data_IF_692167492093
#
_entry.id   IF_692167492093
#
_cell.length_a   1.000
_cell.length_b   1.000
_cell.length_c   1.000
_cell.angle_alpha   90.00
_cell.angle_beta   90.00
_cell.angle_gamma   90.00
#
_symmetry.space_group_name_H-M   'P 1'
#
loop_
_entity.id
_entity.type
_entity.pdbx_description
1 polymer ?
#
# COMPACT_ATOMS: atom_id res chain seq x y z
N UNK A 1 -14.20 3.06 -8.06
CA UNK A 1 -13.74 1.70 -8.78
C UNK A 1 -14.34 1.25 -9.53
N UNK A 2 -13.97 0.84 -10.60
CA UNK A 2 -15.23 -0.22 -11.39
C UNK A 2 -15.23 -1.65 -10.49
N UNK A 3 -17.08 -1.93 -10.65
CA UNK A 3 -17.22 -3.21 -10.01
C UNK A 3 -16.48 -4.52 -10.09
N UNK A 4 -16.14 -4.55 -11.37
CA UNK A 4 -15.19 -5.95 -11.97
C UNK A 4 -13.76 -6.11 -11.07
N UNK A 5 -13.35 -4.64 -11.15
CA UNK A 5 -11.90 -4.54 -10.25
C UNK A 5 -12.17 -4.41 -9.06
N UNK A 6 -13.25 -4.25 -8.28
CA UNK A 6 -13.26 -4.23 -6.62
C UNK A 6 -13.49 -5.37 -6.30
N UNK A 7 -14.64 -6.72 -7.15
CA UNK A 7 -14.57 -7.85 -6.93
C UNK A 7 -13.06 -8.66 -6.86
N UNK A 8 -12.28 -8.45 -8.50
CA UNK A 8 -10.97 -9.18 -8.12
C UNK A 8 -10.17 -8.85 -7.05
N UNK A 9 -10.11 -7.38 -6.88
CA UNK A 9 -8.87 -6.77 -5.84
C UNK A 9 -9.55 -7.78 -4.53
N UNK A 10 -11.03 -7.64 -4.41
CA UNK A 10 -11.24 -7.63 -2.58
C UNK A 10 -11.21 -9.76 -2.27
N UNK A 11 -11.42 -10.28 -3.91
CA UNK A 11 -10.87 -11.68 -4.02
C UNK A 11 -9.61 -11.91 -3.45
N UNK A 12 -8.76 -11.19 -4.72
CA UNK A 12 -7.08 -11.36 -4.10
C UNK A 12 -6.36 -10.72 -2.49
N UNK A 13 -7.11 -10.28 -2.32
CA UNK A 13 -7.13 -9.46 -0.83
C UNK A 13 -7.58 -10.37 0.00
N UNK A 14 -8.66 -11.26 -0.07
CA UNK A 14 -8.92 -12.37 0.88
C UNK A 14 -8.17 -13.03 1.21
N UNK A 15 -8.07 -14.00 -0.42
CA UNK A 15 -7.18 -15.12 -0.64
C UNK A 15 -5.87 -15.02 0.02
N UNK A 16 -5.50 -13.62 -0.39
CA UNK A 16 -3.35 -13.52 0.09
C UNK A 16 -3.77 -13.60 2.19
N UNK A 17 -5.33 -13.19 2.50
CA UNK A 17 -4.90 -13.38 4.12
C UNK A 17 -5.37 -14.47 4.73
N UNK A 18 -5.70 -15.74 3.69
CA UNK A 18 -6.06 -16.99 3.66
C UNK A 18 -4.82 -17.63 4.04
N UNK A 19 -4.51 -17.01 2.31
CA UNK A 19 -2.97 -18.14 2.40
C UNK A 19 -1.84 -17.56 3.01
N UNK A 20 -1.68 -16.60 3.65
CA UNK A 20 -0.76 -15.73 4.47
C UNK A 20 -1.02 -15.05 5.53
N UNK A 21 -1.70 -15.89 6.90
CA UNK A 21 -2.45 -15.22 8.59
C UNK A 21 -1.46 -14.52 9.09
N UNK A 22 -1.97 -13.15 9.16
CA UNK A 22 -1.08 -12.10 10.13
C UNK A 22 -0.76 -12.87 11.63
N UNK A 23 -2.11 -13.05 12.00
CA UNK A 23 -2.19 -13.85 13.55
C UNK A 23 -3.35 -14.37 13.96
N UNK A 24 -3.70 -14.90 14.74
CA UNK A 24 -4.54 -15.70 15.47
C UNK A 24 -6.18 -14.86 15.93
N UNK A 25 -5.61 -13.47 15.75
CA UNK A 25 -6.85 -12.42 16.14
C UNK A 25 -7.61 -12.22 14.81
N UNK A 26 -6.86 -12.44 13.37
CA UNK A 26 -7.68 -11.77 12.57
C UNK A 26 -8.61 -12.53 12.13
N UNK A 27 -10.01 -12.68 11.82
CA UNK A 27 -10.76 -12.81 11.25
C UNK A 27 -11.21 -12.61 10.13
N UNK A 28 -11.28 -13.37 8.65
CA UNK A 28 -11.30 -13.34 7.40
C UNK A 28 -13.04 -13.57 7.31
N UNK A 29 -13.26 -12.79 6.43
CA UNK A 29 -15.22 -12.85 6.12
C UNK A 29 -15.34 -14.20 5.29
N UNK A 30 -16.21 -14.88 5.54
CA UNK A 30 -16.57 -16.33 4.67
C UNK A 30 -16.52 -15.41 3.40
N UNK A 31 -17.94 -14.22 3.51
CA UNK A 31 -18.74 -13.73 1.97
C UNK A 31 -17.54 -13.57 1.08
N UNK A 32 -18.08 -13.81 0.10
CA UNK A 32 -17.67 -13.72 -1.28
C UNK A 32 -17.59 -12.00 -1.90
N UNK A 33 -16.82 -11.73 -2.67
CA UNK A 33 -16.83 -10.41 -3.11
C UNK A 33 -18.14 -9.25 -3.13
N UNK A 34 -18.59 -10.39 -3.92
CA UNK A 34 -20.14 -9.16 -4.30
C UNK A 34 -20.54 -9.18 -3.11
N UNK A 35 -20.95 -10.46 -2.41
CA UNK A 35 -21.43 -10.12 -0.85
C UNK A 35 -20.91 -8.62 0.03
N UNK A 36 -19.51 -8.92 -0.18
CA UNK A 36 -18.77 -7.53 0.19
C UNK A 36 -18.77 -6.26 -0.17
N UNK A 37 -19.51 -6.15 -1.41
CA UNK A 37 -20.21 -5.25 -2.01
C UNK A 37 -21.80 -4.70 -1.14
N UNK A 38 -22.12 -5.68 -1.69
CA UNK A 38 -23.52 -5.39 -1.26
C UNK A 38 -23.81 -5.11 0.84
N UNK A 39 -22.75 -5.75 1.26
CA UNK A 39 -22.76 -5.25 2.71
C UNK A 39 -22.33 -3.84 2.62
N UNK A 40 -20.82 -3.31 2.29
CA UNK A 40 -20.74 -2.21 1.71
C UNK A 40 -22.02 -0.91 1.66
N UNK A 41 -23.03 -1.36 0.15
CA UNK A 41 -23.83 -0.58 0.06
C UNK A 41 -25.05 -0.40 1.10
N UNK A 42 -25.30 -1.50 1.75
CA UNK A 42 -26.54 -1.79 2.84
C UNK A 42 -25.93 -0.94 3.94
N UNK A 43 -24.76 -0.58 4.07
CA UNK A 43 -24.66 0.31 5.47
C UNK A 43 -23.95 1.81 4.87
N UNK A 44 -24.65 2.06 3.41
CA UNK A 44 -24.04 3.45 3.10
C UNK A 44 -22.95 3.69 3.23
N UNK A 45 -21.79 2.76 3.17
CA UNK A 45 -20.32 3.40 3.19
C UNK A 45 -19.99 3.25 2.29
N UNK A 46 -20.37 2.97 0.50
CA UNK A 46 -19.94 2.96 -0.72
C UNK A 46 -21.88 3.01 -1.32
N UNK A 47 -21.44 4.00 -2.68
CA UNK A 47 -22.79 3.86 -3.55
C UNK A 47 -22.15 3.35 -4.90
N UNK A 48 -23.34 2.95 -5.77
CA UNK A 48 -23.10 2.42 -7.07
C UNK A 48 -24.05 3.47 -7.80
N UNK A 49 -22.77 3.48 -9.03
CA UNK A 49 -23.53 4.63 -9.82
C UNK A 49 -23.45 3.50 -11.44
N UNK A 50 -24.40 3.50 -11.44
CA UNK A 50 -24.93 2.57 -13.21
C UNK A 50 -24.12 3.30 -13.89
N UNK A 51 -23.60 2.64 -15.01
CA UNK A 51 -22.98 3.27 -16.41
C UNK A 51 -23.17 1.98 -17.90
N UNK A 52 -23.55 2.44 -18.41
CA UNK A 52 -23.91 1.43 -19.85
C UNK A 52 -22.00 0.65 -20.07
N UNK A 53 -21.19 0.91 -19.36
CA UNK A 53 -19.66 0.02 -19.37
C UNK A 53 -19.12 -0.61 -18.26
N UNK A 54 -20.42 -0.71 -17.55
CA UNK A 54 -20.25 -0.81 -15.78
C UNK A 54 -19.98 -0.48 -14.94
N UNK A 55 -20.75 -0.57 -13.74
CA UNK A 55 -20.95 -0.47 -12.63
C UNK A 55 -19.62 0.55 -12.03
N UNK A 56 -19.84 1.40 -11.37
CA UNK A 56 -18.28 2.06 -10.41
C UNK A 56 -19.11 2.55 -9.28
N UNK A 57 -18.23 2.02 -8.13
CA UNK A 57 -18.14 2.32 -6.01
C UNK A 57 -17.36 3.30 -6.28
N UNK A 58 -18.00 4.25 -5.80
CA UNK A 58 -17.21 5.04 -5.10
C UNK A 58 -17.68 5.46 -3.40
N UNK A 59 -16.49 5.94 -2.71
CA UNK A 59 -17.21 6.53 -1.17
C UNK A 59 -16.56 7.90 -1.52
N UNK A 60 -17.54 9.16 -1.17
CA UNK A 60 -17.19 10.58 -0.94
C UNK A 60 -18.12 10.79 -0.06
N UNK A 61 -17.81 12.21 0.54
CA UNK A 61 -18.33 12.98 1.73
C UNK A 61 -17.75 12.44 2.80
N UNK A 62 -18.68 12.01 3.76
CA UNK A 62 -18.37 11.85 5.15
C UNK A 62 -18.04 10.20 5.47
N UNK A 63 -19.19 9.77 4.10
CA UNK A 63 -18.96 8.15 4.05
C UNK A 63 -16.98 7.93 3.65
N UNK A 64 -16.36 8.68 3.12
CA UNK A 64 -15.08 8.89 2.42
C UNK A 64 -14.49 8.68 4.10
N UNK A 65 -14.51 9.45 4.97
CA UNK A 65 -13.71 9.98 6.09
C UNK A 65 -13.94 8.86 6.94
N UNK A 66 -15.20 7.84 6.88
CA UNK A 66 -15.42 6.89 7.68
C UNK A 66 -14.61 5.23 7.57
N UNK A 67 -14.58 5.55 6.02
CA UNK A 67 -13.87 4.52 5.47
C UNK A 67 -12.32 4.52 5.38
N UNK A 68 -11.80 6.18 5.82
CA UNK A 68 -10.10 6.50 5.95
C UNK A 68 -9.62 5.53 7.75
N UNK A 69 -10.80 6.15 8.14
CA UNK A 69 -10.78 5.14 9.79
C UNK A 69 -10.60 3.56 9.90
N UNK A 70 -11.50 2.83 8.87
CA UNK A 70 -11.15 1.66 8.49
C UNK A 70 -10.43 0.67 8.11
N UNK A 71 -9.90 1.91 7.05
CA UNK A 71 -8.56 1.23 6.39
C UNK A 71 -7.49 1.41 6.99
N UNK A 72 -7.11 2.58 8.19
CA UNK A 72 -6.11 2.36 8.96
C UNK A 72 -6.65 1.66 10.48
N UNK A 73 -7.34 0.94 10.29
CA UNK A 73 -7.75 -0.48 11.28
C UNK A 73 -7.40 -1.93 10.76
N UNK A 74 -6.93 -1.86 9.33
CA UNK A 74 -6.68 -2.85 8.66
C UNK A 74 -5.14 -3.14 7.57
N UNK A 75 -4.39 -1.57 7.65
CA UNK A 75 -3.28 -1.39 6.34
C UNK A 75 -2.11 -2.26 7.11
N UNK A 76 -2.20 -2.37 8.39
CA UNK A 76 -0.55 -3.53 8.73
C UNK A 76 -1.19 -4.64 8.31
N UNK A 77 -2.37 -5.53 7.85
CA UNK A 77 -2.52 -6.59 7.40
C UNK A 77 -1.89 -6.89 5.94
N UNK A 78 -1.91 -5.85 5.18
CA UNK A 78 -1.33 -5.53 3.75
C UNK A 78 -0.13 -5.15 3.21
N UNK A 79 0.56 -4.66 4.93
CA UNK A 79 2.24 -3.97 4.63
C UNK A 79 3.04 -4.90 3.46
N UNK A 80 2.87 -6.39 4.18
CA UNK A 80 3.80 -6.88 2.59
C UNK A 80 3.62 -6.83 1.49
N UNK A 81 2.44 -6.77 1.03
CA UNK A 81 1.75 -7.12 -0.31
C UNK A 81 1.97 -5.48 -0.77
N UNK A 82 1.47 -4.47 -0.34
CA UNK A 82 1.96 -3.48 -0.41
C UNK A 82 2.86 -2.94 -0.74
N UNK A 83 4.52 -3.20 0.16
CA UNK A 83 5.50 -3.32 -0.44
C UNK A 83 6.21 -3.96 -1.31
N UNK A 84 5.52 -5.61 -1.69
CA UNK A 84 5.77 -5.71 -2.77
C UNK A 84 5.52 -5.22 -3.95
N UNK A 85 4.30 -5.11 -4.07
CA UNK A 85 3.44 -4.10 -4.94
C UNK A 85 4.18 -2.66 -5.12
N UNK A 86 4.74 -2.27 -4.37
CA UNK A 86 5.42 -1.00 -4.21
C UNK A 86 6.79 -0.95 -5.34
N UNK A 87 7.11 -1.78 -5.06
CA UNK A 87 8.47 -2.00 -5.80
C UNK A 87 8.37 -2.53 -6.91
N UNK A 88 7.95 -2.54 -7.56
CA UNK A 88 6.95 -3.46 -8.68
C UNK A 88 6.41 -2.34 -9.43
N UNK A 89 5.75 -1.50 -9.16
CA UNK A 89 5.04 -0.09 -10.14
C UNK A 89 6.24 0.76 -10.97
N UNK A 90 7.32 0.88 -10.12
CA UNK A 90 7.87 1.50 -11.06
C UNK A 90 9.20 0.80 -11.39
N UNK A 91 9.31 -0.44 -10.93
CA UNK A 91 10.98 -1.23 -11.15
C UNK A 91 10.39 -2.62 -12.03
N UNK A 92 10.78 -2.77 -13.27
CA UNK A 92 10.28 -3.64 -14.05
C UNK A 92 10.47 -5.03 -13.52
N UNK A 93 11.70 -5.21 -12.88
CA UNK A 93 12.31 -6.34 -13.14
C UNK A 93 12.87 -6.74 -11.58
N UNK A 94 12.43 -7.66 -10.80
CA UNK A 94 13.97 -7.36 -9.41
C UNK A 94 13.92 -8.88 -9.21
N UNK A 95 15.29 -9.37 -8.63
CA UNK A 95 15.35 -10.34 -7.73
C UNK A 95 14.68 -10.60 -6.41
N UNK A 96 13.98 -11.79 -6.22
CA UNK A 96 13.09 -12.29 -5.26
C UNK A 96 14.12 -11.86 -3.70
N UNK A 97 15.58 -11.89 -3.71
CA UNK A 97 16.48 -11.71 -2.75
C UNK A 97 16.20 -9.62 -2.60
N UNK A 98 16.20 -9.13 -3.76
CA UNK A 98 16.13 -7.69 -3.82
C UNK A 98 15.23 -7.51 -3.18
N UNK A 99 14.02 -8.01 -3.33
CA UNK A 99 12.31 -7.84 -2.70
C UNK A 99 13.06 -7.95 -1.39
N UNK A 100 13.09 -8.83 -0.68
CA UNK A 100 13.48 -9.17 0.68
C UNK A 100 14.45 -8.14 0.94
N UNK A 101 15.82 -8.00 0.84
CA UNK A 101 16.74 -7.60 1.17
C UNK A 101 15.93 -5.82 1.49
N UNK A 102 15.62 -5.06 0.78
CA UNK A 102 14.89 -3.92 0.46
C UNK A 102 13.77 -3.82 1.65
N UNK A 103 13.27 -5.07 1.44
CA UNK A 103 11.69 -4.64 2.87
C UNK A 103 12.57 -4.97 4.41
N UNK A 104 13.69 -5.58 4.49
CA UNK A 104 14.26 -5.48 5.52
C UNK A 104 14.90 -4.59 6.26
N UNK A 105 15.41 -3.97 4.94
CA UNK A 105 15.84 -2.37 5.50
C UNK A 105 15.09 -1.72 5.52
N UNK A 106 13.76 -1.19 4.85
CA UNK A 106 13.05 -0.55 5.70
C UNK A 106 11.44 -0.80 6.50
N UNK A 107 12.09 -2.38 6.79
CA UNK A 107 11.52 -2.42 7.55
C UNK A 107 11.19 -1.67 9.21
N UNK A 108 12.35 -1.21 9.55
CA UNK A 108 12.11 -0.35 10.88
C UNK A 108 11.03 0.86 11.06
N UNK A 109 11.31 1.73 9.73
CA UNK A 109 10.07 2.39 9.50
C UNK A 109 8.53 2.32 9.26
N UNK A 110 9.00 1.45 8.32
CA UNK A 110 7.06 0.30 8.25
C UNK A 110 6.79 -0.20 9.79
N UNK A 111 7.77 -0.53 10.46
CA UNK A 111 7.11 -1.60 11.65
C UNK A 111 6.98 -0.35 12.38
N UNK A 112 7.35 1.14 12.68
CA UNK A 112 6.99 1.97 13.62
C UNK A 112 5.77 2.77 13.22
N UNK A 113 5.68 3.09 12.00
CA UNK A 113 4.54 3.17 11.64
C UNK A 113 2.92 2.50 11.75
N UNK A 114 3.27 1.30 11.26
CA UNK A 114 2.24 0.41 11.76
C UNK A 114 1.83 -0.40 12.69
N UNK A 115 2.57 -0.23 13.66
CA UNK A 115 2.77 -0.92 15.04
C UNK A 115 3.29 -2.87 15.01
N UNK A 116 3.86 -3.29 13.69
CA UNK A 116 3.55 -4.59 12.84
C UNK A 116 4.48 -5.20 13.86
N UNK A 117 4.31 -6.47 14.88
CA UNK A 117 4.31 -7.47 15.67
C UNK A 117 5.94 -8.35 14.88
N UNK A 118 6.76 -8.31 13.69
CA UNK A 118 7.00 -9.51 13.71
C UNK A 118 8.77 -8.82 13.79
N UNK A 119 9.73 -9.89 14.17
CA UNK A 119 11.03 -9.27 13.31
C UNK A 119 11.44 -9.27 12.59
N UNK A 120 12.54 -8.32 12.04
CA UNK A 120 12.72 -8.15 10.58
C UNK A 120 12.93 -9.08 9.52
N UNK A 121 13.67 -9.92 10.39
CA UNK A 121 13.69 -11.69 9.84
C UNK A 121 12.27 -12.24 9.05
N UNK A 122 11.19 -12.24 9.88
CA UNK A 122 10.04 -12.82 10.26
C UNK A 122 9.44 -11.79 8.87
N UNK A 123 9.36 -10.84 8.90
CA UNK A 123 9.18 -9.98 7.58
C UNK A 123 9.58 -10.24 6.40
N UNK A 124 10.52 -10.11 6.57
CA UNK A 124 11.35 -10.90 5.10
C UNK A 124 10.77 -12.16 4.55
N UNK A 125 10.31 -13.40 5.58
CA UNK A 125 9.56 -14.40 5.10
C UNK A 125 8.00 -14.11 5.00
N UNK A 126 7.40 -13.08 5.57
CA UNK A 126 6.37 -12.67 5.00
C UNK A 126 6.29 -11.90 3.57
N UNK A 127 7.53 -11.23 3.47
CA UNK A 127 7.67 -10.87 1.80
C UNK A 127 7.85 -11.57 0.76
N UNK A 128 8.51 -12.67 1.15
CA UNK A 128 8.94 -14.13 0.66
C UNK A 128 7.43 -14.73 -0.02
N UNK A 129 7.18 -15.08 0.96
CA UNK A 129 5.66 -15.64 1.11
C UNK A 129 4.59 -15.11 0.21
N UNK A 130 4.58 -13.64 0.18
CA UNK A 130 3.37 -12.69 -0.51
C UNK A 130 4.19 -12.80 -2.15
N UNK A 131 5.58 -12.51 -2.39
CA UNK A 131 6.01 -12.93 -3.61
C UNK A 131 5.65 -14.07 -4.66
N UNK A 132 5.75 -15.34 -3.76
CA UNK A 132 5.69 -16.26 -4.07
C UNK A 132 3.75 -16.65 -4.50
N UNK A 133 2.89 -16.22 -3.67
CA UNK A 133 1.52 -15.75 -4.13
C UNK A 133 1.12 -14.77 -5.04
N UNK A 134 1.73 -14.16 -5.02
CA UNK A 134 0.99 -12.96 -6.51
C UNK A 134 1.44 -13.79 -7.43
N UNK A 135 2.91 -14.61 -7.48
CA UNK A 135 3.31 -15.13 -9.03
C UNK A 135 2.55 -16.45 -9.07
N UNK A 136 2.07 -17.22 -7.91
CA UNK A 136 1.05 -18.28 -8.49
C UNK A 136 -0.51 -17.89 -8.29
N UNK A 137 -0.60 -16.39 -7.94
CA UNK A 137 -2.35 -15.75 -8.85
C UNK A 137 -1.58 -14.81 -9.84
N UNK A 138 -0.79 -15.43 -11.08
CA UNK A 138 -0.69 -14.86 -11.84
C UNK A 138 -0.40 -13.49 -11.75
N UNK A 139 -0.55 -12.37 -10.71
CA UNK A 139 -0.58 -10.90 -10.37
C UNK A 139 1.07 -10.23 -10.92
N UNK A 140 2.46 -11.10 -10.19
CA UNK A 140 3.71 -10.68 -10.98
C UNK A 140 3.93 -12.13 -11.53
N UNK A 141 5.08 -11.86 -12.44
CA UNK A 141 5.30 -13.38 -13.58
C UNK A 141 6.79 -13.82 -13.27
N UNK A 142 6.94 -14.91 -12.95
CA UNK A 142 8.18 -15.31 -12.60
C UNK A 142 9.37 -14.92 -13.90
N UNK A 143 10.56 -15.00 -13.70
CA UNK A 143 11.75 -14.80 -15.16
C UNK A 143 12.86 -15.88 -14.55
N UNK A 144 12.16 -17.11 -14.23
CA UNK A 144 13.40 -17.74 -14.31
C UNK A 144 15.02 -17.71 -14.93
N UNK A 145 14.85 -17.47 -15.89
CA UNK A 145 16.25 -17.44 -16.60
C UNK A 145 17.10 -16.51 -16.18
N UNK A 146 16.75 -14.96 -15.50
CA UNK A 146 17.23 -14.24 -14.59
C UNK A 146 17.06 -14.52 -13.22
N UNK A 147 16.74 -15.48 -12.44
CA UNK A 147 16.05 -15.95 -11.40
C UNK A 147 15.61 -14.53 -10.36
N UNK A 148 14.89 -14.00 -11.67
CA UNK A 148 14.00 -13.03 -11.27
C UNK A 148 12.18 -13.11 -11.16
N UNK A 149 11.70 -11.75 -10.66
CA UNK A 149 10.38 -11.64 -10.63
C UNK A 149 10.55 -10.13 -11.59
N UNK A 150 9.19 -10.44 -12.44
CA UNK A 150 8.67 -8.77 -13.24
C UNK A 150 7.21 -8.51 -13.05
N UNK A 151 7.29 -7.75 -12.91
CA UNK A 151 5.83 -6.70 -13.06
C UNK A 151 4.92 -7.37 -14.74
N UNK A 152 3.54 -6.84 -13.95
CA UNK A 152 2.88 -7.59 -15.19
C UNK A 152 2.55 -6.91 -16.25
N UNK A 153 2.26 -6.87 -17.54
CA UNK A 153 1.91 -5.91 -18.52
C UNK A 153 1.23 -5.15 -18.49
N UNK A 154 1.80 -3.77 -18.77
CA UNK A 154 1.23 -2.49 -19.01
C UNK A 154 -0.20 -2.71 -19.62
N UNK A 155 -1.17 -2.02 -19.04
CA UNK A 155 -2.45 -1.55 -19.40
C UNK A 155 -3.44 -3.31 -18.63
N UNK A 156 -2.91 -4.14 -18.43
CA UNK A 156 -3.28 -5.46 -17.53
C UNK A 156 -4.09 -5.29 -16.59
N UNK A 157 -5.48 -6.15 -16.24
CA UNK A 157 -6.12 -6.18 -14.89
C UNK A 157 -4.99 -6.83 -13.73
N UNK A 158 -3.87 -7.23 -13.87
CA UNK A 158 -2.94 -7.84 -12.73
C UNK A 158 -2.12 -6.73 -12.94
N UNK A 159 -1.74 -5.60 -13.64
CA UNK A 159 -1.38 -4.50 -13.44
C UNK A 159 -2.15 -3.09 -12.41
N UNK A 160 -3.32 -3.11 -13.20
CA UNK A 160 -4.21 -2.74 -12.36
C UNK A 160 -4.36 -3.23 -10.51
N UNK A 161 -4.45 -4.25 -10.49
CA UNK A 161 -4.65 -4.74 -9.01
C UNK A 161 -3.43 -4.47 -8.53
N UNK A 162 -2.15 -5.02 -9.06
CA UNK A 162 -1.01 -4.60 -8.25
C UNK A 162 -0.67 -2.72 -7.80
N UNK A 163 -1.71 -2.06 -8.62
CA UNK A 163 -1.46 -0.76 -8.32
C UNK A 163 -2.58 -0.10 -7.13
N UNK A 164 -3.33 -1.15 -7.18
CA UNK A 164 -4.01 -0.85 -6.20
C UNK A 164 -3.45 -1.24 -4.93
N UNK A 165 -2.91 -2.33 -4.49
CA UNK A 165 -2.15 -3.00 -3.75
C UNK A 165 -1.17 -2.23 -3.17
N UNK A 166 -0.40 -1.24 -3.62
CA UNK A 166 0.58 -0.40 -3.74
C UNK A 166 0.06 0.97 -2.87
N UNK A 167 -1.09 1.25 -3.28
CA UNK A 167 -1.62 2.42 -2.42
C UNK A 167 -1.56 2.31 -0.88
N UNK A 168 -1.42 0.82 -0.57
CA UNK A 168 -1.33 0.48 1.17
C UNK A 168 -0.55 1.29 2.00
N UNK A 169 0.84 0.92 1.45
CA UNK A 169 2.21 2.02 1.48
C UNK A 169 2.83 2.95 0.75
N UNK A 170 2.12 3.31 -0.13
CA UNK A 170 2.34 4.51 -1.44
C UNK A 170 2.82 5.75 -0.66
N UNK A 171 1.45 6.25 0.24
CA UNK A 171 1.18 7.18 1.09
C UNK A 171 2.49 7.78 1.64
N UNK A 172 3.13 6.36 2.74
CA UNK A 172 4.21 6.08 3.78
C UNK A 172 5.45 6.63 3.08
N UNK A 173 5.68 5.55 1.77
CA UNK A 173 7.29 6.13 1.28
C UNK A 173 6.90 7.51 0.29
N UNK A 174 6.02 8.09 0.46
CA UNK A 174 6.15 9.20 -0.45
C UNK A 174 6.44 10.41 0.80
N UNK A 175 6.06 9.94 1.85
CA UNK A 175 6.74 11.01 3.25
C UNK A 175 8.22 11.04 3.39
N UNK A 176 8.30 9.53 3.16
CA UNK A 176 9.87 9.12 3.52
C UNK A 176 10.88 9.73 2.40
N UNK A 177 10.60 9.72 1.44
CA UNK A 177 11.03 10.22 -0.09
C UNK A 177 10.93 11.89 0.38
N UNK A 178 9.98 12.62 0.77
CA UNK A 178 10.19 14.07 0.92
C UNK A 178 11.23 14.25 2.28
N UNK A 179 11.07 13.43 3.54
CA UNK A 179 12.12 13.67 4.08
C UNK A 179 13.72 13.33 3.38
N UNK A 180 13.79 11.78 3.28
CA UNK A 180 14.92 12.34 2.34
C UNK A 180 15.37 13.28 1.22
N UNK A 181 14.39 13.94 0.40
CA UNK A 181 14.78 14.75 -0.07
C UNK A 181 15.25 16.24 0.12
N UNK A 182 14.65 16.42 1.75
CA UNK A 182 14.90 17.67 2.61
C UNK A 182 16.58 17.12 2.74
N UNK A 183 16.82 16.44 3.25
CA UNK A 183 18.12 16.02 4.30
C UNK A 183 19.06 16.26 3.43
N UNK A 184 18.59 15.58 1.77
CA UNK A 184 19.39 15.33 0.83
C UNK A 184 20.30 16.88 0.14
N UNK A 185 18.95 17.84 -0.09
CA UNK A 185 19.37 19.01 -0.71
C UNK A 185 20.25 19.60 0.14
N UNK A 186 19.96 19.84 1.74
CA UNK A 186 20.64 20.75 2.48
C UNK A 186 22.35 20.42 3.03
N UNK A 187 21.87 18.66 3.00
CA UNK A 187 23.37 18.34 3.46
C UNK A 187 23.77 17.92 4.88
N UNK A 188 24.48 16.41 4.84
CA UNK A 188 24.76 16.29 6.65
C UNK A 188 25.32 17.17 7.00
N UNK A 189 24.14 17.35 8.84
CA UNK A 189 24.19 17.84 9.93
C UNK A 189 24.39 19.20 10.13
N UNK A 190 23.22 19.79 8.69
CA UNK A 190 22.95 21.26 8.58
C UNK A 190 21.39 21.58 9.31
N UNK A 191 20.75 20.34 9.58
CA UNK A 191 19.53 20.23 9.53
C UNK A 191 19.30 19.42 10.92
N UNK A 192 18.49 20.18 12.10
CA UNK A 192 17.94 19.46 13.39
C UNK A 192 16.84 19.35 13.40
N UNK A 193 16.30 17.70 13.84
CA UNK A 193 15.07 17.03 13.74
C UNK A 193 14.11 17.97 13.59
N UNK A 194 13.95 19.47 14.19
CA UNK A 194 12.81 19.84 14.30
C UNK A 194 12.70 21.27 13.35
N UNK A 195 14.06 21.34 12.50
CA UNK A 195 14.12 22.38 10.95
C UNK A 195 13.72 21.12 10.00
N UNK A 196 13.92 19.63 10.22
CA UNK A 196 14.09 18.64 9.11
C UNK A 196 12.23 18.72 8.94
N UNK A 197 11.70 18.21 10.09
CA UNK A 197 9.97 18.13 10.25
C UNK A 197 9.63 19.41 9.36
N UNK A 198 9.97 20.51 10.11
CA UNK A 198 9.19 21.91 9.24
C UNK A 198 9.58 21.87 7.55
N UNK A 199 10.57 21.55 7.44
CA UNK A 199 11.08 21.72 6.31
C UNK A 199 9.85 20.66 5.27
N UNK A 200 10.49 19.56 5.62
CA UNK A 200 9.21 18.01 5.27
C UNK A 200 7.77 18.78 5.16
N UNK A 201 7.58 19.09 6.21
CA UNK A 201 6.15 19.35 5.99
C UNK A 201 5.38 20.73 4.98
N UNK A 202 6.74 21.45 4.88
CA UNK A 202 6.15 22.79 4.00
C UNK A 202 5.92 22.32 2.64
N UNK A 203 7.33 21.41 2.05
CA UNK A 203 7.42 20.58 1.18
C UNK A 203 6.07 19.61 0.91
N UNK A 204 5.57 18.98 1.66
CA UNK A 204 4.63 18.16 1.54
C UNK A 204 3.23 18.77 1.05
N UNK A 205 3.49 20.25 1.31
CA UNK A 205 2.20 21.14 1.64
C UNK A 205 1.98 21.61 -0.09
N UNK A 206 3.03 22.02 0.03
CA UNK A 206 3.69 22.76 -1.66
C UNK A 206 3.44 21.45 -2.83
N UNK A 207 3.75 20.66 -2.54
CA UNK A 207 3.11 18.91 -3.25
C UNK A 207 1.90 18.87 -3.31
N UNK A 208 1.41 18.60 -1.94
CA UNK A 208 -0.55 19.11 -1.67
C UNK A 208 -1.16 19.97 -2.89
N UNK A 209 -0.87 21.04 -2.80
CA UNK A 209 -1.19 22.50 -3.04
C UNK A 209 -1.06 21.88 -5.13
N UNK A 210 -0.15 21.76 -5.36
CA UNK A 210 -0.02 21.32 -7.41
C UNK A 210 -0.35 19.98 -7.42
N UNK A 211 -1.27 19.03 -6.33
CA UNK A 211 -1.25 17.74 -6.81
C UNK A 211 -2.75 17.44 -5.94
N UNK A 212 -4.02 18.25 -6.60
CA UNK A 212 -5.22 18.13 -5.81
C UNK A 212 -5.50 16.94 -5.57
N UNK A 213 -5.16 15.87 -5.48
CA UNK A 213 -5.23 14.48 -4.80
C UNK A 213 -4.66 14.00 -3.68
N UNK A 214 -3.80 14.53 -2.72
CA UNK A 214 -3.57 14.45 -1.98
C UNK A 214 -4.47 14.15 -0.86
N UNK A 215 -4.93 13.13 -0.25
CA UNK A 215 -4.82 12.98 1.45
C UNK A 215 -4.58 13.38 2.48
N UNK A 216 -5.73 13.81 3.13
CA UNK A 216 -5.24 14.56 4.33
C UNK A 216 -3.84 14.45 5.32
N UNK A 217 -4.16 12.53 5.40
CA UNK A 217 -2.25 11.87 5.92
C UNK A 217 -1.30 11.92 5.01
N UNK A 218 -1.03 12.53 4.07
CA UNK A 218 0.06 12.98 3.37
C UNK A 218 0.77 13.95 3.89
N UNK A 219 0.54 15.05 4.86
CA UNK A 219 0.96 16.38 5.74
C UNK A 219 1.08 16.75 6.61
N UNK A 220 0.02 15.48 7.22
CA UNK A 220 0.40 15.13 8.73
C UNK A 220 1.91 15.13 9.52
N UNK A 221 2.08 16.64 10.33
CA UNK A 221 2.95 16.62 11.24
C UNK A 221 3.89 15.61 12.12
N UNK A 222 2.61 15.14 12.54
CA UNK A 222 2.90 13.63 13.17
C UNK A 222 3.44 12.64 12.45
N UNK A 223 3.14 12.41 11.34
CA UNK A 223 3.49 11.26 10.53
C UNK A 223 4.93 11.57 9.79
N UNK A 224 5.07 12.78 9.44
CA UNK A 224 6.50 13.44 9.20
C UNK A 224 7.52 13.20 10.11
N UNK A 225 7.07 13.61 11.45
CA UNK A 225 7.97 13.24 12.74
C UNK A 225 8.47 11.67 12.99
N UNK A 226 7.18 11.22 13.10
CA UNK A 226 7.73 9.89 12.96
C UNK A 226 8.35 9.14 11.88
N UNK A 227 8.59 9.37 11.19
CA UNK A 227 9.70 9.83 9.35
C UNK A 227 11.30 9.89 9.49
N UNK A 228 11.14 10.62 11.23
CA UNK A 228 12.91 11.19 11.78
C UNK A 228 13.37 10.23 12.72
N UNK A 229 12.73 9.95 13.53
CA UNK A 229 12.83 9.46 14.79
C UNK A 229 13.99 8.27 14.68
#
# INVERSE_FOLDING_TARGET
>A
MGEADLIRTLGLAKDLLIANPYSDRVTVTEKSPQEMIAHGEAMKWIRRIKHPLGDVLIADGDEGVLISYYRNNVLHLFAPVSWVACCFVNIRRMSLSGVVTLGQLFYPLIKSELYLPWSTEDFGKFIEATVRFLVDRQILNEDAPNNAVCRPIEGSEAQFTLNVMAKGLLQTFQRYYIVISVLNKHGAKQLDAQALEKLASLTAQRIALLHETSGPEFFDPALIKNCIQ
#
